data_IF_829592879015
#
_entry.id   IF_829592879015
#
_cell.length_a   1.000
_cell.length_b   1.000
_cell.length_c   1.000
_cell.angle_alpha   90.00
_cell.angle_beta   90.00
_cell.angle_gamma   90.00
#
_symmetry.space_group_name_H-M   'P 1'
#
loop_
_entity.id
_entity.type
_entity.pdbx_description
1 polymer ?
2 water ?
#
# COMPACT_ATOMS: atom_id res chain seq x y z
N UNK A 2 5.91 -5.68 -17.58
CA UNK A 2 5.51 -5.03 -16.29
C UNK A 2 6.50 -5.31 -15.14
N UNK A 3 6.95 -4.29 -14.38
CA UNK A 3 7.91 -4.51 -13.28
C UNK A 3 7.36 -5.36 -12.14
N UNK A 4 8.26 -5.91 -11.34
CA UNK A 4 7.82 -6.79 -10.28
C UNK A 4 6.97 -6.01 -9.29
N UNK A 5 6.15 -6.70 -8.50
CA UNK A 5 5.35 -6.10 -7.43
C UNK A 5 5.87 -6.61 -6.10
N UNK A 6 5.68 -5.82 -5.05
CA UNK A 6 6.04 -6.23 -3.71
C UNK A 6 4.87 -5.95 -2.78
N UNK A 7 4.49 -6.94 -1.98
CA UNK A 7 3.39 -6.74 -1.04
C UNK A 7 3.84 -7.04 0.38
N UNK A 8 3.36 -6.24 1.32
CA UNK A 8 3.66 -6.44 2.72
C UNK A 8 2.42 -6.90 3.47
N UNK A 9 2.56 -7.89 4.36
CA UNK A 9 1.43 -8.29 5.18
C UNK A 9 1.75 -8.19 6.67
N UNK A 10 0.79 -7.75 7.45
CA UNK A 10 1.03 -7.62 8.87
C UNK A 10 -0.31 -7.61 9.54
N UNK A 11 -0.32 -7.97 10.83
CA UNK A 11 -1.55 -8.06 11.61
C UNK A 11 -2.05 -6.72 12.14
N UNK A 12 -3.37 -6.52 12.08
CA UNK A 12 -4.03 -5.36 12.67
C UNK A 12 -3.74 -5.23 14.15
N UNK A 13 -3.44 -6.35 14.81
CA UNK A 13 -3.38 -6.41 16.26
C UNK A 13 -2.23 -5.56 16.84
N UNK A 14 -1.24 -5.21 16.01
CA UNK A 14 -0.17 -4.32 16.41
C UNK A 14 -0.69 -3.01 17.01
N UNK A 15 -1.87 -2.54 16.59
CA UNK A 15 -2.43 -1.31 17.14
C UNK A 15 -2.90 -1.51 18.58
N UNK A 16 -3.14 -2.74 19.02
CA UNK A 16 -3.61 -2.96 20.37
C UNK A 16 -2.50 -2.67 21.38
N UNK A 17 -1.24 -2.69 20.90
CA UNK A 17 -0.06 -2.48 21.72
C UNK A 17 0.19 -0.99 21.97
N UNK A 18 -0.31 -0.10 21.11
CA UNK A 18 -0.10 1.32 21.37
C UNK A 18 -0.62 1.65 22.78
N UNK A 19 -0.11 2.73 23.38
CA UNK A 19 -0.39 3.07 24.77
C UNK A 19 -1.27 4.31 24.88
N UNK A 20 -1.54 4.95 23.75
CA UNK A 20 -2.50 6.03 23.70
C UNK A 20 -3.09 6.11 22.29
N UNK A 21 -4.35 6.51 22.15
CA UNK A 21 -4.95 6.73 20.83
C UNK A 21 -4.08 7.52 19.86
N UNK A 22 -3.48 8.62 20.35
CA UNK A 22 -2.56 9.43 19.56
C UNK A 22 -1.47 8.53 18.97
N UNK A 23 -0.81 7.72 19.80
CA UNK A 23 0.27 6.84 19.33
C UNK A 23 -0.26 5.69 18.50
N UNK A 24 -1.53 5.31 18.70
CA UNK A 24 -2.15 4.27 17.91
C UNK A 24 -2.21 4.72 16.46
N UNK A 25 -2.54 5.99 16.31
CA UNK A 25 -2.56 6.65 15.02
C UNK A 25 -1.14 6.82 14.50
N UNK A 26 -0.16 7.21 15.34
CA UNK A 26 1.18 7.48 14.85
C UNK A 26 1.74 6.17 14.30
N UNK A 27 1.49 5.08 15.03
CA UNK A 27 2.07 3.82 14.62
C UNK A 27 1.56 3.39 13.25
N UNK A 28 0.27 3.64 12.96
CA UNK A 28 -0.27 3.25 11.67
C UNK A 28 0.39 4.06 10.57
N UNK A 29 0.54 5.37 10.82
CA UNK A 29 1.40 6.28 10.07
C UNK A 29 2.82 5.74 9.82
N UNK A 30 3.46 5.17 10.85
CA UNK A 30 4.82 4.65 10.63
C UNK A 30 4.78 3.51 9.63
N UNK A 31 3.70 2.70 9.65
CA UNK A 31 3.63 1.60 8.68
C UNK A 31 3.57 2.14 7.26
N UNK A 32 2.70 3.12 7.06
CA UNK A 32 2.44 3.66 5.73
C UNK A 32 3.74 4.21 5.18
N UNK A 33 4.49 4.90 6.06
CA UNK A 33 5.71 5.53 5.59
C UNK A 33 6.70 4.43 5.24
N UNK A 34 6.74 3.37 6.05
CA UNK A 34 7.76 2.36 5.77
C UNK A 34 7.48 1.76 4.41
N UNK A 35 6.19 1.56 4.12
CA UNK A 35 5.84 0.86 2.89
C UNK A 35 6.03 1.77 1.68
N UNK A 36 5.78 3.07 1.87
CA UNK A 36 5.94 4.03 0.80
C UNK A 36 7.44 4.21 0.47
N UNK A 37 8.30 4.18 1.49
CA UNK A 37 9.69 4.51 1.23
C UNK A 37 10.22 3.46 0.28
N UNK A 38 9.77 2.24 0.51
CA UNK A 38 10.28 1.10 -0.23
C UNK A 38 9.42 0.82 -1.44
N UNK A 39 8.53 1.74 -1.80
CA UNK A 39 7.73 1.62 -3.02
C UNK A 39 6.87 0.36 -2.98
N UNK A 40 6.25 0.01 -1.84
CA UNK A 40 5.39 -1.16 -1.79
C UNK A 40 4.11 -0.96 -2.61
N UNK A 41 3.69 -2.01 -3.34
CA UNK A 41 2.49 -1.97 -4.16
C UNK A 41 1.21 -2.29 -3.38
N UNK A 42 1.31 -3.08 -2.32
CA UNK A 42 0.13 -3.60 -1.67
C UNK A 42 0.47 -3.81 -0.20
N UNK A 43 -0.42 -3.39 0.68
CA UNK A 43 -0.31 -3.77 2.07
C UNK A 43 -1.52 -4.61 2.42
N UNK A 44 -1.28 -5.76 3.05
CA UNK A 44 -2.35 -6.67 3.44
C UNK A 44 -2.44 -6.65 4.94
N UNK A 45 -3.52 -6.12 5.52
CA UNK A 45 -3.66 -6.24 6.96
C UNK A 45 -4.57 -7.42 7.26
N UNK A 46 -4.06 -8.31 8.12
CA UNK A 46 -4.70 -9.59 8.31
C UNK A 46 -5.05 -9.75 9.79
N UNK A 47 -6.16 -10.46 10.02
CA UNK A 47 -6.64 -10.76 11.35
C UNK A 47 -5.91 -12.02 11.81
N UNK A 48 -5.21 -11.89 12.94
CA UNK A 48 -4.38 -12.95 13.48
C UNK A 48 -5.28 -14.00 14.16
N UNK A 49 -6.41 -14.33 13.50
CA UNK A 49 -7.08 -15.63 13.61
C UNK A 49 -7.30 -16.17 12.18
N UNK A 67 -12.59 -7.87 14.81
CA UNK A 67 -11.23 -7.34 14.61
C UNK A 67 -11.25 -5.91 14.07
N UNK A 68 -11.46 -4.93 14.96
CA UNK A 68 -11.55 -3.53 14.55
C UNK A 68 -10.16 -2.92 14.41
N UNK A 69 -9.18 -3.48 15.12
CA UNK A 69 -7.81 -3.09 14.89
C UNK A 69 -7.52 -3.09 13.39
N UNK A 70 -7.97 -4.15 12.67
CA UNK A 70 -7.68 -4.34 11.26
C UNK A 70 -8.36 -3.25 10.44
N UNK A 71 -9.61 -2.94 10.78
CA UNK A 71 -10.39 -1.97 10.03
C UNK A 71 -9.76 -0.58 10.23
N UNK A 72 -9.34 -0.29 11.47
CA UNK A 72 -8.77 1.02 11.78
C UNK A 72 -7.44 1.18 11.04
N UNK A 73 -6.60 0.15 11.10
CA UNK A 73 -5.29 0.25 10.51
C UNK A 73 -5.46 0.49 9.00
N UNK A 74 -6.29 -0.34 8.37
CA UNK A 74 -6.52 -0.21 6.94
C UNK A 74 -7.06 1.18 6.62
N UNK A 75 -7.94 1.69 7.47
CA UNK A 75 -8.55 2.96 7.15
C UNK A 75 -7.45 4.01 7.11
N UNK A 76 -6.56 4.00 8.12
CA UNK A 76 -5.52 5.01 8.24
C UNK A 76 -4.62 4.95 6.99
N UNK A 77 -4.19 3.72 6.69
CA UNK A 77 -3.32 3.46 5.57
C UNK A 77 -3.89 4.07 4.28
N UNK A 78 -5.21 3.93 4.07
CA UNK A 78 -5.86 4.37 2.84
C UNK A 78 -5.96 5.89 2.84
N UNK A 79 -6.28 6.49 4.00
CA UNK A 79 -6.32 7.93 4.14
C UNK A 79 -4.97 8.49 3.68
N UNK A 80 -3.87 7.88 4.14
CA UNK A 80 -2.57 8.48 3.92
C UNK A 80 -2.11 8.34 2.47
N UNK A 81 -2.56 7.27 1.80
CA UNK A 81 -2.22 7.03 0.41
C UNK A 81 -2.99 8.01 -0.46
N UNK A 82 -4.27 8.19 -0.17
CA UNK A 82 -5.10 9.07 -0.97
C UNK A 82 -4.54 10.48 -0.98
N UNK A 83 -4.31 11.08 -2.16
CA UNK A 83 -3.90 12.48 -2.26
C UNK A 83 -4.80 13.36 -1.43
N UNK A 84 -4.26 14.51 -1.04
CA UNK A 84 -4.93 15.34 -0.04
C UNK A 84 -6.20 15.96 -0.61
N UNK A 85 -6.17 16.31 -1.91
CA UNK A 85 -7.27 17.04 -2.53
C UNK A 85 -8.49 16.15 -2.67
N UNK A 86 -8.30 14.85 -2.48
CA UNK A 86 -9.36 13.85 -2.61
C UNK A 86 -9.85 13.33 -1.27
N UNK A 87 -9.25 13.78 -0.16
CA UNK A 87 -9.60 13.20 1.13
C UNK A 87 -11.04 13.59 1.53
N UNK A 88 -11.38 14.90 1.52
CA UNK A 88 -12.75 15.30 1.81
C UNK A 88 -13.70 14.36 1.06
N UNK A 89 -13.50 14.21 -0.25
CA UNK A 89 -14.44 13.46 -1.07
C UNK A 89 -14.48 11.98 -0.69
N UNK A 90 -13.34 11.35 -0.41
CA UNK A 90 -13.35 9.90 -0.26
C UNK A 90 -13.55 9.39 1.16
N UNK A 91 -13.33 10.21 2.21
CA UNK A 91 -13.49 9.73 3.57
C UNK A 91 -14.44 10.60 4.37
N UNK A 92 -15.65 10.10 4.70
CA UNK A 92 -16.47 10.79 5.67
C UNK A 92 -15.67 10.88 6.96
N UNK A 93 -15.94 11.94 7.72
CA UNK A 93 -15.37 12.13 9.03
C UNK A 93 -15.57 10.84 9.81
N UNK A 94 -14.48 10.30 10.37
CA UNK A 94 -14.61 9.11 11.19
C UNK A 94 -13.88 9.39 12.51
N UNK A 95 -14.06 8.49 13.48
CA UNK A 95 -13.30 8.49 14.72
C UNK A 95 -11.99 7.71 14.56
N UNK A 96 -11.78 7.09 13.39
CA UNK A 96 -10.48 6.50 13.08
C UNK A 96 -9.52 7.58 12.57
N UNK A 97 -10.02 8.69 11.97
CA UNK A 97 -9.19 9.75 11.39
C UNK A 97 -9.24 11.05 12.21
N UNK A 98 -9.55 10.95 13.50
CA UNK A 98 -9.68 12.13 14.34
C UNK A 98 -8.30 12.67 14.71
N UNK A 99 -7.29 11.79 14.65
CA UNK A 99 -5.90 12.17 14.86
C UNK A 99 -5.17 12.25 13.51
N UNK A 100 -5.91 12.38 12.41
CA UNK A 100 -5.32 12.43 11.07
C UNK A 100 -4.16 13.42 11.09
N UNK A 101 -4.41 14.53 11.80
CA UNK A 101 -3.51 15.67 11.87
C UNK A 101 -2.14 15.31 12.43
N UNK A 102 -2.09 14.46 13.47
CA UNK A 102 -0.85 14.16 14.20
C UNK A 102 0.06 13.25 13.40
N UNK A 103 0.00 13.35 12.08
CA UNK A 103 0.53 12.34 11.18
C UNK A 103 1.57 12.94 10.27
N UNK A 104 2.40 12.02 9.78
CA UNK A 104 3.41 12.28 8.79
C UNK A 104 2.92 11.96 7.38
N UNK A 105 2.98 12.96 6.49
CA UNK A 105 2.75 12.74 5.06
C UNK A 105 3.66 11.72 4.42
N UNK A 106 3.14 10.97 3.43
CA UNK A 106 3.98 10.10 2.61
C UNK A 106 4.82 10.89 1.60
N UNK A 107 4.41 12.09 1.21
CA UNK A 107 5.24 12.83 0.25
C UNK A 107 5.59 11.94 -0.94
N UNK A 108 4.59 11.20 -1.43
CA UNK A 108 4.79 10.30 -2.56
C UNK A 108 4.60 11.02 -3.89
N UNK A 109 5.13 10.48 -5.00
CA UNK A 109 5.10 11.26 -6.24
C UNK A 109 3.71 11.72 -6.68
N UNK A 110 2.63 11.15 -6.15
CA UNK A 110 1.30 11.55 -6.57
C UNK A 110 0.67 12.54 -5.59
N UNK A 111 1.46 13.05 -4.65
CA UNK A 111 1.00 14.02 -3.67
C UNK A 111 1.67 15.35 -4.02
N UNK A 112 0.93 16.22 -4.68
CA UNK A 112 1.54 17.40 -5.27
C UNK A 112 0.68 18.57 -4.88
N UNK A 113 1.25 19.77 -4.91
CA UNK A 113 0.46 20.97 -4.72
C UNK A 113 -0.41 21.17 -5.96
N UNK A 114 -1.37 22.09 -5.85
CA UNK A 114 -2.17 22.57 -6.97
C UNK A 114 -1.29 23.20 -8.05
N UNK A 115 -0.14 23.75 -7.67
CA UNK A 115 0.65 24.58 -8.56
C UNK A 115 1.83 23.78 -9.11
N UNK A 116 1.77 22.45 -9.05
CA UNK A 116 2.91 21.64 -9.42
C UNK A 116 2.60 20.99 -10.75
N UNK A 117 3.43 21.23 -11.77
CA UNK A 117 3.17 20.66 -13.09
C UNK A 117 3.60 19.20 -13.07
N UNK A 118 2.75 18.33 -13.60
CA UNK A 118 2.96 16.89 -13.55
C UNK A 118 2.23 16.24 -14.71
N UNK A 119 2.81 15.14 -15.21
CA UNK A 119 2.28 14.44 -16.37
C UNK A 119 0.93 13.81 -15.98
N UNK A 120 0.95 13.12 -14.82
CA UNK A 120 -0.20 12.42 -14.31
C UNK A 120 -0.63 12.96 -12.96
N UNK A 121 -1.93 12.83 -12.68
CA UNK A 121 -2.53 13.22 -11.41
C UNK A 121 -3.76 12.35 -11.19
N UNK A 122 -3.95 11.92 -9.93
CA UNK A 122 -5.16 11.25 -9.51
C UNK A 122 -6.30 12.26 -9.50
N UNK A 123 -7.50 11.74 -9.77
CA UNK A 123 -8.72 12.54 -9.71
C UNK A 123 -9.92 11.69 -9.31
N UNK A 124 -11.04 12.38 -9.09
CA UNK A 124 -12.34 11.75 -8.90
C UNK A 124 -13.28 12.34 -9.95
N UNK A 125 -14.14 11.47 -10.48
CA UNK A 125 -15.12 11.88 -11.47
C UNK A 125 -16.27 12.57 -10.77
N UNK A 126 -16.49 13.84 -11.13
CA UNK A 126 -17.67 14.58 -10.68
C UNK A 126 -18.97 13.83 -11.04
N UNK A 127 -20.01 13.99 -10.21
CA UNK A 127 -21.30 13.29 -10.33
C UNK A 127 -22.30 14.26 -10.97
N UNK A 128 -22.16 14.42 -12.30
CA UNK A 128 -22.98 15.30 -13.12
C UNK A 128 -23.39 14.66 -14.44
N UNK A 129 -24.61 14.91 -14.96
CA UNK A 129 -25.01 14.49 -16.29
C UNK A 129 -24.00 14.68 -17.44
N UNK A 130 -23.66 15.94 -17.79
CA UNK A 130 -22.77 16.22 -18.91
C UNK A 130 -23.56 16.25 -20.21
N UNK A 131 -22.93 16.71 -21.31
CA UNK A 131 -23.62 16.72 -22.59
C UNK A 131 -23.45 15.37 -23.28
N UNK A 132 -24.47 14.94 -24.07
CA UNK A 132 -24.57 13.57 -24.60
C UNK A 132 -23.27 12.96 -25.12
N UNK A 133 -22.65 13.50 -26.17
CA UNK A 133 -21.42 12.83 -26.65
C UNK A 133 -20.20 12.70 -25.51
N UNK A 134 -20.28 13.71 -24.61
CA UNK A 134 -19.08 14.35 -24.08
C UNK A 134 -18.52 13.51 -22.91
N UNK A 135 -17.23 13.74 -22.64
CA UNK A 135 -16.58 13.00 -21.57
C UNK A 135 -16.87 13.61 -20.20
N UNK A 136 -16.33 12.97 -19.18
CA UNK A 136 -16.63 13.31 -17.78
C UNK A 136 -15.83 14.54 -17.34
N UNK A 137 -16.28 15.13 -16.22
CA UNK A 137 -15.48 16.12 -15.52
C UNK A 137 -14.79 15.43 -14.34
N UNK A 138 -13.51 15.74 -14.17
CA UNK A 138 -12.72 15.16 -13.11
C UNK A 138 -11.95 16.25 -12.40
N UNK A 139 -11.88 16.20 -11.06
CA UNK A 139 -10.99 17.15 -10.42
C UNK A 139 -9.77 16.41 -9.88
N UNK A 140 -8.64 16.93 -10.34
CA UNK A 140 -7.33 16.48 -9.96
C UNK A 140 -6.69 17.62 -9.15
N UNK A 141 -7.50 18.25 -8.29
CA UNK A 141 -7.02 19.34 -7.45
C UNK A 141 -6.32 20.46 -8.21
N UNK A 142 -6.54 20.55 -9.53
CA UNK A 142 -6.00 21.64 -10.32
C UNK A 142 -6.94 22.83 -10.14
N UNK A 143 -6.53 24.01 -10.63
CA UNK A 143 -7.33 25.22 -10.48
C UNK A 143 -8.65 25.12 -11.23
N UNK A 144 -8.62 24.41 -12.36
CA UNK A 144 -9.82 24.11 -13.12
C UNK A 144 -9.98 22.60 -13.11
N UNK A 145 -11.23 22.15 -13.08
CA UNK A 145 -11.58 20.79 -13.44
C UNK A 145 -10.86 20.39 -14.74
N UNK A 146 -10.71 19.06 -14.91
CA UNK A 146 -10.07 18.46 -16.07
C UNK A 146 -11.12 17.74 -16.90
N UNK A 147 -11.19 17.96 -18.21
CA UNK A 147 -12.18 17.23 -19.01
C UNK A 147 -11.48 16.09 -19.73
N UNK A 148 -12.23 15.00 -19.92
CA UNK A 148 -11.66 13.76 -20.39
C UNK A 148 -12.50 13.18 -21.52
N UNK A 149 -12.11 11.95 -21.90
CA UNK A 149 -12.44 11.28 -23.15
C UNK A 149 -13.80 10.61 -23.00
N UNK A 150 -14.07 10.02 -21.83
CA UNK A 150 -15.11 9.03 -21.65
C UNK A 150 -16.15 9.51 -20.64
N UNK A 151 -17.31 8.84 -20.65
CA UNK A 151 -18.40 9.12 -19.73
C UNK A 151 -18.36 8.02 -18.66
N UNK A 152 -17.75 8.29 -17.50
CA UNK A 152 -17.52 7.24 -16.52
C UNK A 152 -18.48 7.37 -15.35
N UNK A 153 -18.69 6.26 -14.61
CA UNK A 153 -19.64 6.26 -13.50
C UNK A 153 -19.05 7.10 -12.35
N UNK A 154 -19.80 8.10 -11.82
CA UNK A 154 -19.20 9.12 -10.94
C UNK A 154 -18.78 8.66 -9.53
N UNK A 155 -18.09 9.56 -8.80
CA UNK A 155 -17.47 9.21 -7.52
C UNK A 155 -16.28 8.24 -7.61
N UNK A 156 -15.95 7.79 -8.83
CA UNK A 156 -14.94 6.75 -9.05
C UNK A 156 -13.56 7.39 -9.19
N UNK A 157 -12.54 6.72 -8.68
CA UNK A 157 -11.22 7.32 -8.62
C UNK A 157 -10.42 6.93 -9.86
N UNK A 158 -9.78 7.91 -10.53
CA UNK A 158 -9.05 7.59 -11.75
C UNK A 158 -7.68 8.24 -11.84
N UNK A 159 -6.91 7.76 -12.83
CA UNK A 159 -5.61 8.31 -13.10
C UNK A 159 -5.67 9.00 -14.47
N UNK A 160 -5.30 10.29 -14.51
CA UNK A 160 -5.44 11.15 -15.67
C UNK A 160 -4.07 11.57 -16.19
N UNK A 161 -3.85 11.48 -17.52
CA UNK A 161 -2.66 12.05 -18.15
C UNK A 161 -3.03 13.31 -18.91
N UNK A 162 -2.52 14.45 -18.44
CA UNK A 162 -2.94 15.74 -18.96
C UNK A 162 -2.34 15.95 -20.34
N UNK A 163 -3.11 16.48 -21.28
CA UNK A 163 -2.56 16.71 -22.60
C UNK A 163 -1.45 17.75 -22.44
N UNK A 164 -0.47 17.74 -23.37
CA UNK A 164 0.67 18.64 -23.31
C UNK A 164 0.29 20.05 -23.77
N UNK A 165 -0.58 20.12 -24.79
CA UNK A 165 -1.16 21.36 -25.28
C UNK A 165 -2.36 21.70 -24.40
N UNK A 166 -2.37 22.92 -23.85
CA UNK A 166 -3.43 23.33 -22.95
C UNK A 166 -3.94 24.70 -23.38
N UNK A 167 -5.01 24.69 -24.19
CA UNK A 167 -5.67 25.91 -24.59
C UNK A 167 -5.61 26.88 -23.41
N UNK A 168 -4.87 28.01 -23.51
CA UNK A 168 -4.62 28.90 -22.37
C UNK A 168 -5.85 29.55 -21.76
N UNK A 169 -6.93 29.67 -22.56
CA UNK A 169 -8.17 30.31 -22.16
C UNK A 169 -9.20 29.31 -21.64
N UNK A 170 -9.09 28.04 -22.05
CA UNK A 170 -10.20 27.12 -21.83
C UNK A 170 -10.63 27.16 -20.38
N UNK A 171 -11.95 27.08 -20.17
CA UNK A 171 -12.56 27.05 -18.86
C UNK A 171 -12.13 25.78 -18.12
N UNK A 172 -11.70 24.75 -18.86
CA UNK A 172 -11.15 23.54 -18.29
C UNK A 172 -9.80 23.21 -18.93
N UNK A 173 -9.07 22.29 -18.27
CA UNK A 173 -7.96 21.57 -18.87
C UNK A 173 -8.51 20.31 -19.54
N UNK A 174 -7.66 19.59 -20.26
CA UNK A 174 -8.07 18.37 -20.96
C UNK A 174 -7.00 17.32 -20.70
N UNK A 175 -7.41 16.05 -20.61
CA UNK A 175 -6.50 14.93 -20.39
C UNK A 175 -7.21 13.60 -20.65
N UNK A 176 -6.52 12.48 -20.52
CA UNK A 176 -7.09 11.19 -20.86
C UNK A 176 -6.92 10.26 -19.67
N UNK A 177 -7.91 9.40 -19.43
CA UNK A 177 -7.79 8.45 -18.35
C UNK A 177 -6.89 7.31 -18.79
N UNK A 178 -6.07 6.81 -17.86
CA UNK A 178 -5.08 5.81 -18.20
C UNK A 178 -5.01 4.77 -17.09
N UNK A 179 -4.48 3.58 -17.37
CA UNK A 179 -4.23 2.61 -16.33
C UNK A 179 -3.50 3.29 -15.18
N UNK A 180 -3.73 2.80 -13.97
CA UNK A 180 -3.06 3.33 -12.79
C UNK A 180 -1.66 2.72 -12.66
N UNK A 181 -1.34 1.74 -13.49
CA UNK A 181 0.01 1.19 -13.52
C UNK A 181 0.93 2.06 -14.37
N UNK A 182 0.36 2.99 -15.15
CA UNK A 182 1.15 3.66 -16.19
C UNK A 182 2.27 4.50 -15.57
N UNK A 183 2.02 5.30 -14.51
CA UNK A 183 3.08 6.12 -13.92
C UNK A 183 4.28 5.34 -13.40
N UNK A 184 4.03 4.16 -12.83
CA UNK A 184 5.15 3.29 -12.50
C UNK A 184 5.78 2.83 -13.82
N UNK A 185 5.01 2.07 -14.60
CA UNK A 185 5.62 1.32 -15.69
C UNK A 185 6.13 2.31 -16.73
N UNK A 186 5.41 3.41 -16.99
CA UNK A 186 5.84 4.26 -18.08
C UNK A 186 6.84 5.28 -17.59
N UNK A 187 6.60 5.99 -16.47
CA UNK A 187 7.53 7.06 -16.08
C UNK A 187 8.35 6.76 -14.81
N UNK A 188 8.38 5.51 -14.34
CA UNK A 188 9.22 5.13 -13.21
C UNK A 188 8.70 5.64 -11.87
N UNK A 189 7.50 6.22 -11.84
CA UNK A 189 7.00 6.86 -10.64
C UNK A 189 6.23 5.91 -9.75
N UNK A 190 6.59 5.95 -8.46
CA UNK A 190 5.84 5.27 -7.43
C UNK A 190 4.50 5.98 -7.36
N UNK A 191 3.41 5.22 -7.28
CA UNK A 191 2.10 5.83 -7.38
C UNK A 191 1.19 5.30 -6.29
N UNK A 192 1.78 4.83 -5.20
CA UNK A 192 1.02 4.48 -4.01
C UNK A 192 0.78 2.98 -3.88
N UNK A 193 0.15 2.59 -2.79
CA UNK A 193 -0.13 1.19 -2.57
C UNK A 193 -1.65 1.02 -2.54
N UNK A 194 -2.10 -0.24 -2.56
CA UNK A 194 -3.48 -0.58 -2.27
C UNK A 194 -3.47 -1.32 -0.95
N UNK A 195 -4.65 -1.48 -0.33
CA UNK A 195 -4.77 -2.10 0.98
C UNK A 195 -5.81 -3.19 0.90
N UNK A 196 -5.53 -4.30 1.55
CA UNK A 196 -6.38 -5.47 1.43
C UNK A 196 -6.50 -6.09 2.81
N UNK A 197 -7.75 -6.31 3.22
CA UNK A 197 -8.12 -7.01 4.43
C UNK A 197 -8.28 -8.52 4.15
N UNK A 198 -7.78 -9.31 5.11
CA UNK A 198 -7.76 -10.74 5.01
C UNK A 198 -8.17 -11.28 6.37
N UNK A 199 -9.03 -12.30 6.37
CA UNK A 199 -9.64 -12.73 7.61
C UNK A 199 -8.68 -13.60 8.43
N UNK A 200 -7.54 -13.97 7.87
CA UNK A 200 -6.68 -14.95 8.51
C UNK A 200 -5.39 -15.04 7.70
N UNK A 201 -4.46 -15.87 8.19
CA UNK A 201 -3.16 -15.95 7.54
C UNK A 201 -3.28 -16.63 6.18
N UNK A 202 -4.04 -17.74 6.07
CA UNK A 202 -4.23 -18.38 4.77
C UNK A 202 -4.92 -17.48 3.75
N UNK A 203 -5.74 -16.51 4.20
CA UNK A 203 -6.37 -15.57 3.28
C UNK A 203 -5.34 -14.62 2.70
N UNK A 204 -4.25 -14.40 3.41
CA UNK A 204 -3.23 -13.53 2.85
C UNK A 204 -2.71 -14.10 1.53
N UNK A 205 -2.59 -15.43 1.44
CA UNK A 205 -2.06 -16.07 0.26
C UNK A 205 -3.17 -16.34 -0.76
N UNK A 206 -4.31 -16.83 -0.25
CA UNK A 206 -5.42 -17.31 -1.08
C UNK A 206 -6.14 -16.16 -1.77
N UNK A 207 -6.33 -15.02 -1.08
CA UNK A 207 -7.13 -13.90 -1.57
C UNK A 207 -6.22 -12.91 -2.31
N UNK A 208 -5.10 -13.40 -2.85
CA UNK A 208 -4.10 -12.57 -3.54
C UNK A 208 -4.69 -11.93 -4.79
N UNK A 209 -4.31 -10.68 -5.12
CA UNK A 209 -4.94 -9.96 -6.23
C UNK A 209 -4.43 -10.33 -7.63
N UNK A 210 -3.42 -11.19 -7.72
CA UNK A 210 -2.89 -11.62 -8.99
C UNK A 210 -3.37 -13.05 -9.19
N UNK A 211 -4.17 -13.28 -10.24
CA UNK A 211 -4.52 -14.60 -10.74
C UNK A 211 -3.38 -15.59 -10.56
N UNK A 212 -2.29 -15.27 -11.25
CA UNK A 212 -0.93 -15.72 -11.01
C UNK A 212 -0.80 -16.53 -9.70
N UNK A 213 -1.04 -15.91 -8.53
CA UNK A 213 -0.45 -16.28 -7.23
C UNK A 213 0.65 -15.28 -6.80
N UNK A 214 1.17 -15.37 -5.57
CA UNK A 214 2.45 -14.75 -5.23
C UNK A 214 3.55 -15.80 -5.43
N UNK A 215 4.41 -15.64 -6.44
CA UNK A 215 5.39 -16.67 -6.77
C UNK A 215 6.59 -16.71 -5.80
N UNK A 216 6.74 -15.69 -4.94
CA UNK A 216 7.78 -15.66 -3.91
C UNK A 216 7.19 -15.10 -2.61
N UNK A 217 7.26 -15.92 -1.56
CA UNK A 217 6.80 -15.54 -0.24
C UNK A 217 7.99 -15.63 0.72
N UNK A 218 8.08 -14.63 1.60
CA UNK A 218 9.15 -14.51 2.57
C UNK A 218 8.54 -14.15 3.90
N UNK A 219 8.86 -14.90 4.94
CA UNK A 219 8.40 -14.61 6.29
C UNK A 219 9.60 -14.23 7.14
N UNK A 220 9.37 -13.42 8.19
CA UNK A 220 10.48 -12.97 9.02
C UNK A 220 10.34 -13.51 10.43
N UNK A 221 11.49 -13.83 11.01
CA UNK A 221 11.60 -14.45 12.32
C UNK A 221 13.05 -14.38 12.79
N UNK A 222 13.26 -14.17 14.08
CA UNK A 222 14.59 -14.42 14.64
C UNK A 222 14.90 -15.92 14.59
N UNK A 223 13.88 -16.81 14.39
CA UNK A 223 14.10 -18.26 14.29
C UNK A 223 14.55 -18.67 12.88
N UNK A 224 14.55 -17.75 11.90
CA UNK A 224 14.85 -18.08 10.51
C UNK A 224 16.35 -18.04 10.17
N UNK A 225 16.66 -18.22 8.89
CA UNK A 225 18.04 -18.34 8.43
C UNK A 225 18.62 -16.97 8.02
N UNK A 226 19.95 -16.83 8.11
CA UNK A 226 20.54 -15.52 7.89
C UNK A 226 20.23 -15.07 6.48
N UNK A 227 19.68 -13.85 6.41
CA UNK A 227 19.32 -13.22 5.16
C UNK A 227 20.56 -13.07 4.25
N UNK A 228 21.74 -12.87 4.84
CA UNK A 228 23.01 -12.91 4.13
C UNK A 228 23.12 -14.16 3.26
N UNK A 229 22.65 -15.32 3.75
CA UNK A 229 22.90 -16.61 3.11
C UNK A 229 21.68 -17.09 2.31
N UNK A 230 20.72 -16.19 2.07
CA UNK A 230 19.53 -16.49 1.28
C UNK A 230 19.72 -16.03 -0.17
N UNK A 231 19.27 -16.89 -1.10
CA UNK A 231 19.21 -16.54 -2.51
C UNK A 231 17.76 -16.54 -2.95
N UNK A 232 17.36 -15.43 -3.57
CA UNK A 232 15.99 -15.21 -3.99
C UNK A 232 15.83 -15.80 -5.39
N UNK A 233 14.72 -16.51 -5.67
CA UNK A 233 14.43 -16.98 -7.02
C UNK A 233 13.90 -15.80 -7.82
N UNK A 234 13.98 -15.94 -9.15
CA UNK A 234 13.34 -15.00 -10.04
C UNK A 234 11.86 -14.95 -9.68
N UNK A 235 11.24 -13.77 -9.83
CA UNK A 235 9.89 -13.57 -9.35
C UNK A 235 9.26 -12.35 -10.03
N UNK A 236 7.94 -12.28 -9.87
CA UNK A 236 7.10 -11.28 -10.50
C UNK A 236 6.32 -10.56 -9.40
N UNK A 237 5.86 -11.33 -8.41
CA UNK A 237 5.02 -10.85 -7.32
C UNK A 237 5.55 -11.37 -6.00
N UNK A 238 6.27 -10.53 -5.27
CA UNK A 238 6.83 -10.92 -3.99
C UNK A 238 5.86 -10.54 -2.88
N UNK A 239 5.78 -11.39 -1.85
CA UNK A 239 5.09 -11.03 -0.62
C UNK A 239 6.01 -11.22 0.58
N UNK A 240 6.05 -10.22 1.48
CA UNK A 240 6.81 -10.31 2.73
C UNK A 240 5.85 -10.19 3.91
N UNK A 241 5.93 -11.15 4.85
CA UNK A 241 4.95 -11.25 5.92
C UNK A 241 5.59 -11.06 7.28
N UNK A 242 4.98 -10.19 8.09
CA UNK A 242 5.43 -9.87 9.44
C UNK A 242 4.44 -10.42 10.44
N UNK A 243 4.97 -10.97 11.53
CA UNK A 243 4.16 -11.43 12.64
C UNK A 243 3.88 -10.27 13.60
N UNK A 244 3.06 -10.54 14.62
CA UNK A 244 2.89 -9.56 15.67
C UNK A 244 4.03 -9.64 16.68
N UNK A 245 3.82 -8.98 17.80
CA UNK A 245 4.45 -9.26 19.08
C UNK A 245 4.55 -10.78 19.31
N UNK A 246 3.50 -11.55 18.96
CA UNK A 246 3.50 -12.98 19.21
C UNK A 246 4.08 -13.81 18.05
N UNK A 247 4.53 -13.16 16.96
CA UNK A 247 5.12 -13.88 15.84
C UNK A 247 4.08 -14.49 14.90
N UNK A 248 4.56 -15.12 13.83
CA UNK A 248 3.67 -15.69 12.84
C UNK A 248 3.00 -16.96 13.38
N UNK A 249 3.48 -17.45 14.53
CA UNK A 249 2.93 -18.66 15.11
C UNK A 249 1.47 -18.46 15.46
N UNK A 250 1.07 -17.22 15.79
CA UNK A 250 -0.19 -16.98 16.47
C UNK A 250 -1.38 -17.00 15.50
N UNK A 251 -1.18 -16.41 14.31
CA UNK A 251 -2.17 -16.42 13.25
C UNK A 251 -2.11 -17.70 12.42
N UNK A 252 -1.17 -18.60 12.76
CA UNK A 252 -0.97 -19.89 12.11
C UNK A 252 -1.62 -21.02 12.92
N UNK A 253 -1.50 -20.96 14.24
CA UNK A 253 -2.17 -21.92 15.09
C UNK A 253 -3.67 -21.66 14.94
N UNK A 254 -4.00 -20.37 15.06
CA UNK A 254 -5.36 -19.88 15.18
C UNK A 254 -6.13 -20.01 13.87
N UNK A 255 -5.43 -20.16 12.72
CA UNK A 255 -6.08 -20.38 11.43
C UNK A 255 -6.38 -21.87 11.29
N UNK A 256 -7.63 -22.29 10.96
CA UNK A 256 -7.97 -23.71 10.94
C UNK A 256 -7.55 -24.43 9.65
N UNK A 257 -7.21 -23.64 8.60
CA UNK A 257 -6.73 -24.17 7.32
C UNK A 257 -5.22 -24.48 7.36
N UNK A 258 -4.56 -24.26 8.51
CA UNK A 258 -3.12 -24.44 8.64
C UNK A 258 -2.75 -25.30 9.85
N UNK A 259 -2.34 -26.55 9.56
CA UNK A 259 -2.01 -27.59 10.55
C UNK A 259 -0.52 -27.93 10.43
N UNK A 260 0.33 -27.09 11.06
CA UNK A 260 1.78 -27.11 10.93
C UNK A 260 2.40 -26.96 12.32
N UNK A 261 3.63 -27.48 12.50
CA UNK A 261 4.34 -27.38 13.77
C UNK A 261 5.31 -26.18 13.77
N UNK A 262 5.40 -25.46 12.65
CA UNK A 262 6.28 -24.30 12.58
C UNK A 262 6.01 -23.53 11.29
N UNK A 263 6.05 -22.18 11.30
CA UNK A 263 5.73 -21.38 10.12
C UNK A 263 6.74 -21.40 8.98
N UNK A 264 7.95 -21.93 9.22
CA UNK A 264 8.96 -22.07 8.18
C UNK A 264 8.35 -22.53 6.86
N UNK A 265 7.54 -23.59 6.92
CA UNK A 265 7.15 -24.34 5.73
C UNK A 265 6.12 -23.58 4.89
N UNK A 266 5.49 -22.53 5.45
CA UNK A 266 4.45 -21.79 4.74
C UNK A 266 5.05 -20.95 3.63
N UNK A 267 6.35 -20.64 3.73
CA UNK A 267 6.95 -19.70 2.81
C UNK A 267 8.08 -20.37 2.06
N UNK A 268 8.41 -19.74 0.93
CA UNK A 268 9.54 -20.09 0.11
C UNK A 268 10.83 -19.80 0.88
N UNK A 269 10.86 -18.70 1.67
CA UNK A 269 12.03 -18.33 2.47
C UNK A 269 11.57 -17.87 3.83
N UNK A 270 12.39 -18.17 4.85
CA UNK A 270 12.12 -17.79 6.23
C UNK A 270 13.40 -17.17 6.80
N UNK A 271 13.36 -15.87 7.09
CA UNK A 271 14.63 -15.21 7.33
C UNK A 271 14.59 -14.45 8.64
N UNK A 272 15.77 -14.49 9.28
CA UNK A 272 16.20 -13.52 10.25
C UNK A 272 17.00 -12.42 9.54
N UNK A 273 16.45 -11.20 9.58
CA UNK A 273 17.00 -10.07 8.84
C UNK A 273 17.82 -9.13 9.74
N UNK A 274 18.06 -9.52 10.99
CA UNK A 274 18.92 -8.72 11.83
C UNK A 274 19.72 -9.62 12.77
N UNK A 275 20.83 -10.18 12.27
CA UNK A 275 21.62 -11.10 13.09
C UNK A 275 22.18 -10.34 14.30
N UNK A 276 22.21 -11.02 15.46
CA UNK A 276 22.82 -10.53 16.69
C UNK A 276 22.26 -9.18 17.15
N UNK A 277 20.93 -9.07 17.12
CA UNK A 277 20.24 -7.92 17.65
C UNK A 277 20.55 -7.68 19.12
N UNK A 278 20.50 -6.41 19.57
CA UNK A 278 20.86 -6.11 20.94
C UNK A 278 19.64 -5.77 21.82
N UNK A 279 18.48 -5.94 21.23
CA UNK A 279 17.20 -5.96 21.89
C UNK A 279 16.62 -7.37 21.82
N UNK A 280 15.92 -7.82 22.88
CA UNK A 280 15.19 -9.10 22.85
C UNK A 280 14.08 -9.15 21.79
N UNK A 281 13.53 -8.00 21.39
CA UNK A 281 12.33 -7.88 20.56
C UNK A 281 12.48 -6.79 19.49
N UNK A 282 12.02 -7.08 18.30
CA UNK A 282 11.90 -6.02 17.33
C UNK A 282 10.43 -5.84 17.06
N UNK A 283 9.98 -4.60 17.25
CA UNK A 283 8.63 -4.19 16.88
C UNK A 283 8.49 -4.14 15.37
N UNK A 284 7.25 -4.31 14.92
CA UNK A 284 7.04 -4.66 13.55
C UNK A 284 7.19 -3.41 12.70
N UNK A 285 6.83 -2.22 13.21
CA UNK A 285 7.17 -1.01 12.47
C UNK A 285 8.69 -0.84 12.36
N UNK A 286 9.43 -1.36 13.33
CA UNK A 286 10.87 -1.45 13.22
C UNK A 286 11.25 -2.52 12.21
N UNK A 287 10.59 -3.65 12.30
CA UNK A 287 11.02 -4.80 11.53
C UNK A 287 10.77 -4.60 10.05
N UNK A 288 9.69 -3.91 9.66
CA UNK A 288 9.47 -3.55 8.25
C UNK A 288 10.65 -2.77 7.67
N UNK A 289 11.18 -1.77 8.36
CA UNK A 289 12.25 -0.99 7.78
C UNK A 289 13.53 -1.84 7.64
N UNK A 290 13.88 -2.54 8.70
CA UNK A 290 15.10 -3.34 8.71
C UNK A 290 14.96 -4.42 7.63
N UNK A 291 13.82 -5.07 7.58
CA UNK A 291 13.68 -6.26 6.75
C UNK A 291 13.69 -5.88 5.28
N UNK A 292 12.95 -4.82 4.94
CA UNK A 292 12.88 -4.38 3.55
C UNK A 292 14.22 -3.84 3.09
N UNK A 293 14.95 -3.22 4.03
CA UNK A 293 16.27 -2.74 3.69
C UNK A 293 17.15 -3.94 3.40
N UNK A 294 17.16 -4.90 4.33
CA UNK A 294 18.06 -6.04 4.22
C UNK A 294 17.79 -6.82 2.94
N UNK A 295 16.53 -6.81 2.48
CA UNK A 295 16.11 -7.51 1.29
C UNK A 295 16.20 -6.70 -0.01
N UNK A 296 16.05 -5.37 0.03
CA UNK A 296 15.92 -4.55 -1.17
C UNK A 296 16.86 -4.99 -2.30
N UNK A 297 18.19 -5.08 -2.08
CA UNK A 297 19.06 -5.66 -3.10
C UNK A 297 18.77 -7.12 -2.87
N UNK A 298 18.55 -7.85 -3.93
CA UNK A 298 17.98 -9.17 -3.72
C UNK A 298 16.65 -9.16 -4.46
N UNK A 299 15.75 -8.39 -3.89
CA UNK A 299 14.53 -8.02 -4.58
C UNK A 299 14.87 -7.35 -5.89
N UNK A 300 15.76 -6.35 -5.88
CA UNK A 300 16.03 -5.61 -7.10
C UNK A 300 16.60 -6.57 -8.15
N UNK A 301 17.58 -7.42 -7.79
CA UNK A 301 18.28 -8.15 -8.83
C UNK A 301 17.47 -9.39 -9.29
N UNK A 302 16.53 -9.90 -8.50
CA UNK A 302 15.77 -11.06 -8.92
C UNK A 302 14.50 -10.68 -9.72
N UNK A 303 13.90 -9.51 -9.46
CA UNK A 303 12.69 -9.02 -10.12
C UNK A 303 12.86 -8.45 -11.54
N UNK A 304 14.12 -8.39 -12.00
CA UNK A 304 14.45 -8.25 -13.41
C UNK A 304 13.21 -8.30 -14.30
#
# INVERSE_FOLDING_TARGET
MRPYTLSVALPGSILDNAQSPELRTYLAGQIARACAIFCVDEIVVFDEEGQDAKTVEGEFTGVGKKGQACVQLARILQYLECPQYLRKAFFPKHQDLQFAGLLNPLDSPHHMRQDEESEFREGIVVDRPTRPGHGSFVNCGMKKEVKIDKNLEPGLRVTVRLNQQQHPDCKTYHGKVVSSQDPRTKAGLYWGYTVRLASCLSAVFAEAPFQDGYDLTIGTSERGSDVASAQLPNFRHALVVFGGLQGLEAGADADPNLEVAEPSVLFDLYVNTCPGQGSRTIRTEENILISLAALQPGLIQAGARHT
#
